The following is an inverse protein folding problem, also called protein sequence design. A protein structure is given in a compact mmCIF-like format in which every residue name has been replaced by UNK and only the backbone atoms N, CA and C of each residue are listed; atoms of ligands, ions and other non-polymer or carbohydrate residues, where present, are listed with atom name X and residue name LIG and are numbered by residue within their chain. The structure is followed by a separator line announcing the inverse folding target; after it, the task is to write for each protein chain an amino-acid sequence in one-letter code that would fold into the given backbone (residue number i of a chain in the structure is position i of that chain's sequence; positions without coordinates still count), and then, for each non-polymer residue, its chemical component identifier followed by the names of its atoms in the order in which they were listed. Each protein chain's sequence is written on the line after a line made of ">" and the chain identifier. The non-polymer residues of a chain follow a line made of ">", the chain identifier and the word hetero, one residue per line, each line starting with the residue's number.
data_IF_494088360726
#
_entry.id   IF_494088360726
#
_cell.length_a   1.000
_cell.length_b   1.000
_cell.length_c   1.000
_cell.angle_alpha   90.00
_cell.angle_beta   90.00
_cell.angle_gamma   90.00
#
_symmetry.space_group_name_H-M   'P 1'
#
loop_
_entity.id
_entity.type
_entity.pdbx_description
1 polymer ?
#
# COMPACT_ATOMS: atom_id res chain seq x y z
N UNK A 1 -24.96 -37.16 -4.00
CA UNK A 1 -24.67 -37.50 -6.00
C UNK A 1 -23.19 -36.81 -5.35
N UNK A 2 -22.39 -37.55 -6.06
CA UNK A 2 -20.57 -37.07 -6.06
C UNK A 2 -20.21 -36.26 -7.79
N UNK A 3 -20.28 -35.19 -7.61
CA UNK A 3 -19.71 -34.68 -9.15
C UNK A 3 -18.16 -35.12 -9.13
N UNK A 4 -17.85 -36.14 -9.73
CA UNK A 4 -16.78 -36.17 -10.62
C UNK A 4 -16.17 -35.39 -11.65
N UNK A 5 -15.18 -34.13 -11.31
CA UNK A 5 -14.74 -34.02 -12.32
C UNK A 5 -13.67 -34.60 -13.24
N UNK A 6 -13.82 -35.11 -14.12
CA UNK A 6 -12.83 -35.55 -14.96
C UNK A 6 -12.20 -34.60 -16.21
N UNK A 7 -10.33 -34.75 -15.51
CA UNK A 7 -9.50 -33.55 -16.09
C UNK A 7 -9.09 -34.33 -17.32
N UNK A 8 -9.50 -33.98 -18.46
CA UNK A 8 -9.31 -34.28 -19.58
C UNK A 8 -7.73 -33.98 -20.37
N UNK A 9 -6.64 -34.90 -19.80
CA UNK A 9 -5.23 -34.43 -20.57
C UNK A 9 -5.65 -34.67 -21.77
N UNK A 10 -5.60 -33.72 -22.59
CA UNK A 10 -5.53 -33.52 -24.17
C UNK A 10 -3.94 -33.01 -24.09
N UNK A 11 -2.97 -34.04 -24.77
CA UNK A 11 -1.60 -33.94 -25.26
C UNK A 11 -0.99 -32.69 -26.21
N UNK A 12 -0.51 -32.04 -25.95
CA UNK A 12 0.56 -30.60 -26.75
C UNK A 12 1.34 -31.46 -27.26
N UNK A 13 1.78 -31.61 -28.62
CA UNK A 13 2.87 -32.50 -29.29
C UNK A 13 3.98 -31.51 -28.86
N UNK A 14 4.96 -31.49 -28.61
CA UNK A 14 6.60 -30.57 -28.97
C UNK A 14 6.76 -30.50 -30.38
N UNK A 15 6.80 -29.16 -30.70
CA UNK A 15 7.29 -28.98 -31.82
C UNK A 15 8.59 -28.05 -31.16
N UNK A 16 9.65 -28.66 -30.87
CA UNK A 16 11.12 -27.71 -30.54
C UNK A 16 11.04 -26.58 -32.30
N UNK A 17 10.62 -25.56 -32.08
CA UNK A 17 11.07 -24.44 -32.97
C UNK A 17 12.66 -23.89 -31.72
N UNK A 18 12.87 -24.15 -32.20
CA UNK A 18 14.71 -23.34 -31.15
C UNK A 18 14.51 -21.64 -32.35
N UNK A 19 13.07 -21.29 -31.38
CA UNK A 19 12.75 -20.05 -31.63
C UNK A 19 13.99 -19.17 -30.00
N UNK A 20 14.40 -18.63 -30.52
CA UNK A 20 15.19 -17.50 -29.74
C UNK A 20 14.67 -16.91 -28.62
N UNK A 21 14.19 -17.47 -27.77
CA UNK A 21 13.27 -16.69 -26.60
C UNK A 21 14.91 -15.87 -26.34
N UNK A 22 14.91 -14.34 -26.29
CA UNK A 22 15.41 -13.50 -25.98
C UNK A 22 14.79 -13.55 -24.46
N UNK A 23 15.34 -13.98 -23.99
CA UNK A 23 14.70 -13.88 -22.45
C UNK A 23 15.44 -12.20 -22.42
N UNK A 24 14.46 -11.50 -22.58
CA UNK A 24 14.72 -9.99 -21.71
C UNK A 24 15.03 -10.24 -20.09
N UNK A 25 16.18 -10.39 -20.08
CA UNK A 25 16.97 -10.38 -19.05
C UNK A 25 17.53 -8.78 -19.39
N UNK A 26 16.57 -7.66 -18.17
CA UNK A 26 16.84 -6.57 -17.94
C UNK A 26 17.34 -6.03 -17.84
N UNK A 27 18.91 -5.64 -18.61
CA UNK A 27 20.09 -5.77 -18.37
C UNK A 27 20.46 -4.91 -16.73
N UNK A 28 21.73 -4.94 -16.17
CA UNK A 28 21.51 -4.37 -15.29
C UNK A 28 21.35 -2.27 -15.01
N UNK A 29 20.33 -1.76 -14.21
CA UNK A 29 20.57 -0.30 -14.23
C UNK A 29 22.05 -0.19 -13.97
N UNK A 30 22.47 0.49 -15.21
CA UNK A 30 23.94 1.45 -15.13
C UNK A 30 24.08 1.71 -14.16
N UNK A 31 25.91 2.02 -13.52
CA UNK A 31 26.14 2.61 -12.53
C UNK A 31 25.62 3.74 -12.36
N UNK A 32 25.93 4.59 -13.23
CA UNK A 32 25.57 6.03 -13.91
C UNK A 32 23.85 6.40 -13.38
N UNK A 33 23.08 5.44 -14.01
CA UNK A 33 21.73 5.85 -13.47
C UNK A 33 21.53 5.30 -12.63
N UNK A 34 21.99 4.27 -11.49
CA UNK A 34 21.64 3.84 -10.18
C UNK A 34 22.02 5.04 -9.44
N UNK A 35 23.59 5.80 -9.75
CA UNK A 35 23.91 6.78 -8.51
C UNK A 35 22.73 7.98 -8.88
N UNK A 36 22.14 8.15 -10.23
CA UNK A 36 21.25 9.37 -10.31
C UNK A 36 19.91 9.03 -9.26
N UNK A 37 19.53 7.93 -9.26
CA UNK A 37 18.24 7.42 -8.80
C UNK A 37 18.52 7.54 -7.20
N UNK A 38 20.11 7.14 -6.82
CA UNK A 38 19.93 7.04 -5.28
C UNK A 38 19.83 8.62 -4.61
N UNK A 39 20.70 9.67 -5.44
CA UNK A 39 21.14 10.97 -5.66
C UNK A 39 19.45 11.53 -5.30
N UNK A 40 18.33 11.18 -6.36
CA UNK A 40 16.92 11.58 -6.59
C UNK A 40 16.49 11.41 -5.35
N UNK A 41 16.35 10.06 -4.76
CA UNK A 41 16.27 9.64 -3.44
C UNK A 41 16.48 10.68 -2.55
N UNK A 42 17.13 10.92 -2.14
CA UNK A 42 18.46 11.86 -1.78
C UNK A 42 17.56 13.40 -1.33
N UNK A 43 17.54 13.66 -2.47
CA UNK A 43 17.37 15.38 -2.76
C UNK A 43 15.32 15.35 -2.72
N UNK A 44 14.92 14.54 -2.83
CA UNK A 44 13.31 14.31 -2.45
C UNK A 44 12.99 14.16 -0.79
N UNK A 45 14.17 13.71 -0.42
CA UNK A 45 13.72 13.37 1.17
C UNK A 45 12.56 12.17 1.21
N UNK A 46 12.75 11.04 -0.23
CA UNK A 46 11.63 10.47 -0.19
C UNK A 46 11.66 8.67 0.83
N UNK A 47 12.69 8.39 1.27
CA UNK A 47 13.33 7.90 2.16
C UNK A 47 11.70 8.00 4.09
N UNK A 48 12.47 9.70 4.16
CA UNK A 48 11.57 10.14 5.30
C UNK A 48 10.42 10.83 4.97
N UNK A 49 9.58 10.78 3.82
CA UNK A 49 8.39 10.74 3.59
C UNK A 49 7.55 9.58 3.57
N UNK A 50 8.15 8.40 2.84
CA UNK A 50 7.94 6.82 2.89
C UNK A 50 7.56 6.48 4.75
N UNK A 51 8.77 6.91 5.58
CA UNK A 51 8.47 6.77 6.76
C UNK A 51 7.91 7.38 8.07
N UNK A 52 7.40 8.62 7.67
CA UNK A 52 6.14 9.70 8.19
C UNK A 52 5.22 9.14 7.40
N UNK A 53 4.55 8.44 6.36
CA UNK A 53 3.37 8.32 5.59
C UNK A 53 3.01 6.94 5.96
N UNK A 54 3.94 5.99 6.10
CA UNK A 54 3.60 5.21 6.70
C UNK A 54 3.43 4.79 8.63
N UNK A 55 4.27 5.90 9.79
CA UNK A 55 3.92 6.29 10.39
C UNK A 55 2.30 7.06 10.87
N UNK A 56 1.55 7.52 9.63
CA UNK A 56 0.66 8.50 9.89
C UNK A 56 -0.62 7.25 9.37
N UNK A 57 -0.36 6.04 8.39
CA UNK A 57 -0.77 5.30 8.27
C UNK A 57 -1.09 4.44 9.30
N UNK A 58 0.12 3.81 10.06
CA UNK A 58 -0.16 2.75 11.66
C UNK A 58 -0.76 3.66 12.50
N UNK A 59 -1.08 4.65 12.81
CA UNK A 59 -1.38 5.89 14.02
C UNK A 59 -2.85 5.50 13.02
N UNK A 60 -3.78 5.86 11.85
CA UNK A 60 -4.76 5.27 11.22
C UNK A 60 -5.23 4.41 11.70
N UNK A 61 -4.53 3.12 11.55
CA UNK A 61 -4.69 1.60 11.86
C UNK A 61 -5.16 1.44 13.42
N UNK A 62 -4.56 3.18 14.05
CA UNK A 62 -5.09 2.53 15.48
C UNK A 62 -6.44 2.27 16.05
N UNK A 63 -7.12 2.92 15.59
CA UNK A 63 -9.16 2.99 15.18
C UNK A 63 -9.41 1.44 15.24
N UNK A 64 -9.04 0.48 14.35
CA UNK A 64 -9.44 -0.14 13.78
C UNK A 64 -9.11 -1.35 14.20
N UNK A 65 -7.73 -1.17 14.88
CA UNK A 65 -6.97 -2.16 15.77
C UNK A 65 -7.62 -3.28 16.53
N UNK A 66 -8.39 -2.81 17.02
CA UNK A 66 -9.54 -3.57 18.20
C UNK A 66 -10.69 -4.67 16.92
N UNK A 67 -10.73 -4.11 16.49
CA UNK A 67 -11.54 -4.82 15.65
C UNK A 67 -11.09 -6.00 14.98
N UNK A 68 -9.47 -5.71 13.94
CA UNK A 68 -8.77 -6.39 13.66
C UNK A 68 -7.94 -7.59 14.50
N UNK A 69 -8.35 -6.91 15.44
CA UNK A 69 -7.41 -8.08 16.68
C UNK A 69 -8.56 -9.44 16.83
N UNK A 70 -10.58 -8.56 16.89
CA UNK A 70 -10.85 -9.73 17.38
C UNK A 70 -11.51 -10.84 16.20
N UNK A 71 -11.28 -10.37 15.01
CA UNK A 71 -11.45 -11.23 13.70
C UNK A 71 -10.51 -12.29 13.28
N UNK A 72 -9.18 -12.16 13.73
CA UNK A 72 -7.89 -12.95 13.48
C UNK A 72 -7.99 -13.65 15.05
N UNK A 73 -8.15 -13.33 16.39
CA UNK A 73 -8.01 -14.12 17.01
C UNK A 73 -9.86 -14.69 16.89
N UNK A 74 -10.69 -14.34 16.38
CA UNK A 74 -12.00 -15.43 16.21
C UNK A 74 -11.35 -16.55 14.96
N UNK A 75 -10.60 -15.95 13.86
CA UNK A 75 -10.43 -17.38 12.94
C UNK A 75 -9.30 -17.98 13.51
N UNK A 76 -8.32 -17.61 14.82
CA UNK A 76 -7.26 -18.75 15.18
C UNK A 76 -8.09 -19.55 16.00
N UNK A 77 -8.87 -18.98 16.76
CA UNK A 77 -9.75 -19.64 17.65
C UNK A 77 -10.19 -21.20 16.59
N UNK A 78 -10.83 -20.56 15.84
CA UNK A 78 -11.37 -21.54 15.25
C UNK A 78 -10.72 -22.94 14.59
N UNK A 79 -9.35 -22.29 13.97
CA UNK A 79 -8.17 -22.69 13.65
C UNK A 79 -7.74 -24.09 15.00
N UNK A 80 -7.37 -23.25 15.48
CA UNK A 80 -7.18 -24.34 16.80
C UNK A 80 -7.90 -25.08 17.63
N UNK A 81 -9.37 -25.44 17.16
CA UNK A 81 -10.36 -25.89 17.76
C UNK A 81 -10.47 -25.34 19.57
N UNK A 82 -10.46 -24.05 19.62
CA UNK A 82 -10.77 -23.77 20.72
C UNK A 82 -12.13 -24.19 21.78
N UNK A 83 -12.42 -24.39 23.03
CA UNK A 83 -13.67 -24.26 23.37
C UNK A 83 -14.05 -23.06 23.36
N UNK A 84 -15.39 -23.36 23.64
CA UNK A 84 -16.33 -21.72 24.22
C UNK A 84 -15.71 -21.30 25.21
N UNK A 85 -15.69 -21.56 26.20
CA UNK A 85 -14.96 -20.77 27.20
C UNK A 85 -13.32 -20.66 26.88
N UNK A 86 -12.69 -20.86 26.06
CA UNK A 86 -11.45 -20.70 25.99
C UNK A 86 -10.92 -19.36 25.13
N UNK A 87 -12.16 -19.69 24.22
CA UNK A 87 -12.38 -18.36 22.95
C UNK A 87 -12.71 -17.10 23.94
N UNK A 88 -13.78 -17.32 24.68
CA UNK A 88 -14.00 -15.90 25.81
C UNK A 88 -13.24 -15.49 26.35
N UNK A 89 -12.38 -16.21 26.99
CA UNK A 89 -11.02 -16.18 27.48
C UNK A 89 -10.32 -15.38 26.88
N UNK A 90 -9.93 -15.54 25.71
CA UNK A 90 -9.15 -15.04 24.95
C UNK A 90 -9.57 -13.69 23.96
N UNK A 91 -10.92 -13.38 24.09
CA UNK A 91 -11.42 -12.07 23.32
C UNK A 91 -11.40 -11.25 24.46
N UNK A 92 -11.24 -11.37 25.76
CA UNK A 92 -11.40 -10.24 26.91
C UNK A 92 -10.27 -10.36 27.26
N UNK A 93 -9.42 -11.07 27.45
CA UNK A 93 -7.97 -10.59 27.71
C UNK A 93 -7.20 -10.07 26.50
N UNK A 94 -7.86 -10.10 25.25
CA UNK A 94 -7.03 -9.48 23.83
C UNK A 94 -8.22 -8.09 24.15
N UNK A 95 -9.42 -7.49 24.57
CA UNK A 95 -9.69 -6.08 24.75
C UNK A 95 -8.87 -5.41 25.73
N UNK A 96 -7.87 -6.11 26.87
CA UNK A 96 -7.14 -5.60 27.81
C UNK A 96 -5.97 -5.48 27.43
N UNK A 97 -5.69 -6.30 26.43
CA UNK A 97 -4.08 -6.24 26.09
C UNK A 97 -3.85 -5.62 25.07
N UNK A 98 -4.94 -5.17 23.91
CA UNK A 98 -4.84 -4.64 22.89
C UNK A 98 -3.98 -3.30 22.26
N UNK A 99 -4.17 -2.78 23.30
CA UNK A 99 -3.27 -1.27 23.47
C UNK A 99 -1.43 -2.15 23.66
N UNK A 100 -1.21 -2.44 24.60
CA UNK A 100 0.25 -3.27 24.18
C UNK A 100 0.25 -4.07 23.16
N UNK A 101 -0.37 -4.43 22.30
CA UNK A 101 0.04 -5.40 21.48
C UNK A 101 -0.16 -4.63 20.27
N UNK A 102 -0.92 -3.42 20.22
CA UNK A 102 -1.13 -2.59 19.07
C UNK A 102 0.84 -1.99 19.41
N UNK A 103 1.15 -1.41 20.12
CA UNK A 103 2.57 -0.52 20.47
C UNK A 103 3.29 -1.62 20.28
N UNK A 104 3.69 -2.81 20.42
CA UNK A 104 4.74 -3.82 19.76
C UNK A 104 4.68 -3.98 18.62
N UNK A 105 3.04 -4.21 17.96
CA UNK A 105 3.20 -4.30 16.73
C UNK A 105 3.62 -3.12 15.53
N UNK A 106 2.97 -1.84 15.91
CA UNK A 106 3.96 -0.49 15.50
C UNK A 106 4.96 -0.80 15.38
N UNK A 107 5.90 -0.68 16.80
CA UNK A 107 7.54 -0.99 16.76
C UNK A 107 8.64 -1.90 16.55
N UNK A 108 7.57 -3.32 16.01
CA UNK A 108 7.83 -4.27 14.99
C UNK A 108 8.09 -3.96 13.68
N UNK A 109 6.49 -3.23 12.99
CA UNK A 109 6.45 -3.28 12.11
C UNK A 109 7.19 -2.19 11.26
N UNK A 110 7.44 -1.09 12.18
CA UNK A 110 8.34 0.11 11.84
C UNK A 110 9.77 -0.66 11.50
N UNK A 111 10.14 -1.36 12.71
CA UNK A 111 11.25 -2.43 12.21
C UNK A 111 11.93 -3.22 11.51
N UNK A 112 10.51 -3.56 10.97
CA UNK A 112 10.79 -4.84 9.99
C UNK A 112 10.80 -4.23 8.61
N UNK A 113 10.40 -2.83 8.21
CA UNK A 113 10.59 -2.50 6.69
C UNK A 113 11.83 -1.32 7.19
N UNK A 114 13.16 -1.80 6.44
CA UNK A 114 13.91 -0.99 5.85
C UNK A 114 13.46 0.01 4.73
N UNK A 115 12.81 0.79 4.92
CA UNK A 115 12.25 2.04 3.86
C UNK A 115 13.43 2.12 3.00
N UNK A 116 14.69 2.42 3.58
CA UNK A 116 15.90 3.06 2.52
C UNK A 116 16.01 1.89 1.29
N UNK A 117 16.49 0.42 1.94
CA UNK A 117 16.56 -0.74 1.14
C UNK A 117 15.26 -0.97 0.10
N UNK A 118 14.30 -0.79 0.64
CA UNK A 118 12.84 -1.20 -0.25
C UNK A 118 12.97 -0.04 -0.91
N UNK A 119 12.49 1.49 -0.64
CA UNK A 119 13.01 2.34 -1.58
C UNK A 119 13.84 2.63 -2.89
N UNK A 120 14.95 2.33 -2.31
CA UNK A 120 16.02 1.99 -3.48
C UNK A 120 15.42 0.80 -4.50
N UNK A 121 15.34 -0.48 -3.88
CA UNK A 121 15.13 -1.62 -4.99
C UNK A 121 13.69 -1.34 -5.96
N UNK A 122 12.66 -0.27 -5.50
CA UNK A 122 11.62 -0.40 -5.89
C UNK A 122 12.14 0.70 -7.26
N UNK A 123 12.66 2.21 -6.47
CA UNK A 123 12.94 3.13 -7.61
C UNK A 123 14.06 2.83 -8.35
N UNK A 124 14.76 1.70 -8.42
CA UNK A 124 15.76 1.39 -9.61
C UNK A 124 14.85 0.86 -10.35
N UNK A 125 13.79 -0.26 -10.45
CA UNK A 125 13.19 -0.84 -11.13
C UNK A 125 12.48 0.40 -12.05
N UNK A 126 11.71 1.24 -11.21
CA UNK A 126 10.49 1.92 -11.25
C UNK A 126 11.48 3.24 -12.29
N UNK A 127 12.48 3.80 -11.74
CA UNK A 127 13.14 4.66 -12.52
C UNK A 127 13.77 4.28 -14.09
N UNK A 128 14.85 3.19 -13.54
CA UNK A 128 15.10 2.36 -14.78
C UNK A 128 14.36 2.42 -16.04
N UNK A 129 13.19 1.72 -15.48
CA UNK A 129 12.00 1.62 -16.92
C UNK A 129 11.41 2.91 -17.53
N UNK A 130 10.86 3.93 -16.74
CA UNK A 130 10.41 4.89 -17.13
C UNK A 130 11.28 6.13 -17.73
N UNK A 131 12.41 6.29 -17.24
CA UNK A 131 13.52 7.62 -17.14
C UNK A 131 14.55 7.28 -18.02
N UNK A 132 15.06 8.04 -18.88
CA UNK A 132 16.37 8.38 -19.11
C UNK A 132 17.38 8.73 -18.32
N UNK A 133 19.00 8.57 -18.68
CA UNK A 133 19.75 9.21 -17.68
C UNK A 133 20.23 10.40 -17.34
N UNK A 134 19.58 10.88 -18.87
CA UNK A 134 19.16 12.54 -19.14
C UNK A 134 18.35 13.22 -18.08
N UNK A 135 17.53 12.80 -18.21
CA UNK A 135 15.77 12.79 -17.59
C UNK A 135 16.66 12.84 -16.01
N UNK A 136 16.61 12.07 -15.70
CA UNK A 136 16.93 11.77 -13.99
C UNK A 136 17.83 13.02 -14.11
N UNK A 137 18.92 13.08 -14.71
CA UNK A 137 19.69 14.26 -14.02
C UNK A 137 19.27 15.53 -13.91
N UNK A 138 18.54 15.86 -14.83
CA UNK A 138 17.37 17.35 -14.76
C UNK A 138 16.35 17.28 -13.76
N UNK A 139 15.95 15.76 -13.14
CA UNK A 139 15.14 16.04 -11.81
C UNK A 139 16.02 16.53 -10.78
N UNK A 140 16.99 15.50 -10.65
CA UNK A 140 17.90 15.83 -9.86
C UNK A 140 18.45 17.48 -9.64
N UNK A 141 19.02 18.05 -10.56
CA UNK A 141 19.44 19.48 -10.86
C UNK A 141 18.29 20.30 -10.33
N UNK A 142 16.67 19.86 -10.62
CA UNK A 142 15.32 20.83 -10.43
C UNK A 142 15.28 20.50 -9.10
N UNK A 143 15.28 19.28 -8.28
CA UNK A 143 15.50 18.72 -6.99
C UNK A 143 16.25 20.45 -6.08
N UNK A 144 17.40 20.18 -6.61
CA UNK A 144 18.70 20.91 -6.19
C UNK A 144 18.44 22.26 -6.08
N UNK A 145 17.49 22.64 -6.66
CA UNK A 145 17.10 24.67 -6.52
C UNK A 145 16.18 24.68 -6.40
N UNK A 146 15.98 26.39 -5.16
CA UNK A 146 15.20 26.94 -4.59
C UNK A 146 13.69 26.04 -4.28
N UNK A 147 13.43 26.04 -5.55
CA UNK A 147 11.73 25.70 -6.16
C UNK A 147 11.46 24.80 -5.59
N UNK A 148 12.15 23.40 -6.18
CA UNK A 148 12.75 21.61 -6.07
C UNK A 148 12.49 21.74 -4.87
N UNK A 149 13.41 22.36 -3.65
CA UNK A 149 13.10 21.70 -2.30
C UNK A 149 11.97 22.55 -1.89
N UNK A 150 11.34 23.43 -1.93
CA UNK A 150 10.38 24.06 -1.67
C UNK A 150 8.96 23.12 -1.90
N UNK A 151 9.11 22.71 -3.46
CA UNK A 151 8.24 21.63 -3.70
C UNK A 151 8.00 20.21 -2.82
N UNK A 152 9.35 19.77 -2.56
CA UNK A 152 9.49 19.10 -1.48
C UNK A 152 8.40 18.48 -0.63
N UNK A 153 9.10 19.98 0.41
CA UNK A 153 8.45 20.46 1.32
C UNK A 153 6.88 20.42 1.27
N UNK A 154 6.34 21.18 0.15
CA UNK A 154 4.97 21.61 0.24
C UNK A 154 4.17 20.72 -0.17
N UNK A 155 4.49 19.83 -0.66
CA UNK A 155 3.82 18.85 -1.97
C UNK A 155 2.90 17.99 -1.10
N UNK A 156 3.51 17.28 -0.36
CA UNK A 156 2.69 16.71 0.99
C UNK A 156 1.29 17.61 1.97
N UNK A 157 1.90 18.75 2.10
CA UNK A 157 0.57 19.67 2.75
C UNK A 157 -0.73 20.20 1.51
N UNK A 158 0.10 20.24 0.36
CA UNK A 158 -0.18 20.54 -1.07
C UNK A 158 -1.70 19.55 -1.10
N UNK A 159 -1.32 18.34 -0.88
CA UNK A 159 -1.89 17.00 -1.17
C UNK A 159 -3.43 16.75 -0.59
N UNK A 160 -2.88 17.20 0.81
CA UNK A 160 -3.56 17.19 2.54
C UNK A 160 -4.74 18.36 1.76
N UNK A 161 -4.55 19.41 1.70
CA UNK A 161 -4.88 20.27 2.09
C UNK A 161 -6.27 20.62 0.55
N UNK A 162 -5.58 19.33 -0.40
CA UNK A 162 -6.51 19.45 -1.47
C UNK A 162 -7.57 18.78 -1.73
N UNK A 163 -7.04 17.28 -0.88
CA UNK A 163 -8.23 16.49 -0.53
C UNK A 163 -8.99 16.88 0.79
N UNK A 164 -8.59 17.69 1.68
CA UNK A 164 -9.79 18.17 2.61
C UNK A 164 -10.89 19.37 1.84
N UNK A 165 -10.64 20.21 0.82
CA UNK A 165 -10.72 21.25 -0.05
C UNK A 165 -11.82 19.95 -0.67
N UNK A 166 -11.29 19.06 -1.07
CA UNK A 166 -12.14 18.29 -2.35
C UNK A 166 -13.57 17.60 -1.23
N UNK A 167 -12.71 16.80 -0.22
CA UNK A 167 -14.47 16.45 0.64
C UNK A 167 -15.34 17.44 1.00
N UNK A 168 -15.17 18.78 1.30
CA UNK A 168 -15.70 20.31 1.91
C UNK A 168 -16.66 20.42 0.52
N UNK A 169 -16.15 20.31 -0.37
CA UNK A 169 -16.79 20.66 -1.99
C UNK A 169 -17.96 19.42 -1.98
N UNK A 170 -17.11 18.36 -2.12
CA UNK A 170 -17.89 16.99 -3.10
C UNK A 170 -19.15 16.05 -1.84
N UNK A 171 -18.62 16.23 -0.62
CA UNK A 171 -19.77 15.37 0.23
C UNK A 171 -20.87 15.98 0.29
N UNK A 172 -21.03 17.19 0.52
CA UNK A 172 -22.30 18.33 0.66
C UNK A 172 -23.38 17.79 -1.00
N UNK A 173 -22.61 17.77 -2.08
CA UNK A 173 -22.96 17.03 -3.27
C UNK A 173 -23.79 16.02 -3.43
N UNK A 174 -22.76 14.90 -2.93
CA UNK A 174 -23.02 13.30 -2.58
C UNK A 174 -23.91 13.40 -2.11
N UNK A 175 -24.18 14.37 -0.28
CA UNK A 175 -25.73 13.78 0.28
C UNK A 175 -26.96 14.41 -0.03
N UNK A 176 -26.88 15.45 -1.14
CA UNK A 176 -27.69 16.08 -1.42
C UNK A 176 -28.60 15.19 -2.77
N UNK A 177 -27.74 14.61 -3.52
CA UNK A 177 -28.13 13.14 -4.42
C UNK A 177 -29.11 12.11 -3.65
N UNK A 178 -28.23 11.94 -2.94
CA UNK A 178 -28.89 10.44 -1.61
C UNK A 178 -30.10 11.12 -0.94
N UNK A 179 -30.52 12.29 -1.07
CA UNK A 179 -31.01 13.23 -0.12
C UNK A 179 -32.55 12.47 -0.83
N UNK A 180 -32.14 12.87 -1.99
CA UNK A 180 -33.56 13.35 -3.35
C UNK A 180 -33.49 11.95 -3.65
N UNK A 181 -32.76 10.65 -3.97
CA UNK A 181 -32.89 9.40 -3.84
C UNK A 181 -33.84 8.84 -2.92
N UNK A 182 -33.51 9.02 -1.51
CA UNK A 182 -34.18 8.39 -0.61
C UNK A 182 -35.79 8.85 -0.69
N UNK A 183 -36.16 10.49 -0.92
CA UNK A 183 -37.02 10.93 -1.53
C UNK A 183 -38.16 10.41 -2.21
N UNK A 184 -37.14 9.84 -2.85
CA UNK A 184 -38.00 9.13 -4.60
C UNK A 184 -38.51 7.92 -4.21
N UNK A 185 -37.52 6.98 -3.28
CA UNK A 185 -38.38 5.79 -2.87
C UNK A 185 -39.35 6.05 -2.08
N UNK A 186 -39.28 6.95 -0.93
CA UNK A 186 -40.21 7.11 0.11
C UNK A 186 -41.73 7.46 -1.14
N UNK A 187 -41.57 8.14 -1.88
CA UNK A 187 -42.51 8.12 -2.31
C UNK A 187 -43.40 6.40 -3.80
N UNK A 188 -42.19 6.09 -3.78
CA UNK A 188 -42.58 4.64 -4.52
C UNK A 188 -43.50 3.66 -3.42
N UNK A 189 -43.18 3.98 -2.01
CA UNK A 189 -43.92 2.86 -1.32
C UNK A 189 -44.84 3.07 -0.76
N UNK A 190 -45.40 4.89 -0.92
CA UNK A 190 -46.82 5.53 -0.40
C UNK A 190 -47.49 5.17 -1.81
#
# INVERSE_FOLDING_TARGET
>A
MKFKVTISIIGVLLILAASNLRTFAQSPVSPQKRALIKELLEVTEAVKLAESTSQTMLEQMEQDFPRIMEMLLTQQAADNQLTEAQRKALLEDSAKSSVRMLKRFQERALAAIKYGELLETISLELYDKYFTEEELKDMVAFYRTPTGKKTVQVMPKLVNDTMQKSTEIVLPKIMGVLDELIKEEIKRIK
#
